data_IF_002685181563
#
_entry.id   IF_002685181563
#
_cell.length_a   1.000
_cell.length_b   1.000
_cell.length_c   1.000
_cell.angle_alpha   90.00
_cell.angle_beta   90.00
_cell.angle_gamma   90.00
#
_symmetry.space_group_name_H-M   'P 1'
#
loop_
_entity.id
_entity.type
_entity.pdbx_description
1 polymer ?
#
# COMPACT_ATOMS: atom_id res chain seq x y z
N UNK A 1 9.22 2.31 -8.96
CA UNK A 1 8.42 1.62 -10.01
C UNK A 1 7.53 2.68 -10.81
N UNK A 2 7.65 2.44 -12.13
CA UNK A 2 6.74 2.93 -12.95
C UNK A 2 5.34 2.41 -12.97
N UNK A 3 4.12 3.08 -12.88
CA UNK A 3 3.09 2.87 -12.93
C UNK A 3 2.61 2.79 -14.55
N UNK A 4 2.09 1.79 -15.29
CA UNK A 4 1.76 1.40 -16.24
C UNK A 4 -0.15 1.06 -16.42
N UNK A 5 -0.70 0.94 -15.03
CA UNK A 5 -2.08 1.08 -15.18
C UNK A 5 -2.13 1.69 -13.93
N UNK A 6 -3.63 2.29 -13.93
CA UNK A 6 -3.79 2.86 -13.19
C UNK A 6 -5.76 2.27 -13.15
N UNK A 7 -6.13 1.65 -11.63
CA UNK A 7 -7.36 1.11 -11.53
C UNK A 7 -8.61 1.73 -10.69
N UNK A 8 -9.68 2.68 -10.87
CA UNK A 8 -10.37 3.10 -8.98
C UNK A 8 -11.53 1.86 -9.37
N UNK A 9 -11.95 1.38 -8.41
CA UNK A 9 -12.94 0.46 -8.45
C UNK A 9 -13.98 0.97 -7.00
N UNK A 10 -15.37 1.34 -7.38
CA UNK A 10 -16.18 1.59 -5.93
C UNK A 10 -16.42 0.39 -5.46
N UNK A 11 -16.26 -0.10 -4.66
CA UNK A 11 -17.04 -1.08 -3.50
C UNK A 11 -18.01 -0.88 -2.37
N UNK A 12 -18.68 -2.09 -2.03
CA UNK A 12 -19.68 -1.50 -0.60
C UNK A 12 -18.77 -1.29 0.92
N UNK A 13 -17.35 -1.66 0.41
CA UNK A 13 -16.41 -1.16 1.85
C UNK A 13 -15.75 -0.17 1.74
N UNK A 14 -15.68 0.77 0.35
CA UNK A 14 -15.40 2.43 0.01
C UNK A 14 -14.63 2.05 -1.41
N UNK A 15 -13.44 3.14 -1.74
CA UNK A 15 -12.80 3.29 -2.64
C UNK A 15 -11.67 2.46 -2.63
N UNK A 16 -11.39 1.19 -3.65
CA UNK A 16 -10.26 1.02 -3.99
C UNK A 16 -9.43 1.69 -5.22
N UNK A 17 -7.92 1.95 -4.92
CA UNK A 17 -7.02 2.44 -5.94
C UNK A 17 -6.02 1.29 -6.18
N UNK A 18 -5.72 0.88 -7.71
CA UNK A 18 -4.97 -0.37 -7.89
C UNK A 18 -3.73 0.76 -8.77
N UNK A 19 -2.87 0.29 -8.39
CA UNK A 19 -1.98 0.78 -9.55
C UNK A 19 -0.95 -0.76 -9.57
N UNK A 20 -0.20 -0.82 -11.11
CA UNK A 20 0.42 -1.95 -11.63
C UNK A 20 1.50 -1.56 -12.40
N UNK A 21 2.78 -2.34 -11.89
CA UNK A 21 4.20 -1.63 -12.36
C UNK A 21 4.64 -2.45 -13.47
N UNK A 22 5.40 -1.54 -14.18
CA UNK A 22 6.41 -2.73 -15.35
C UNK A 22 6.85 -3.89 -14.93
N UNK A 23 6.87 -4.43 -13.70
CA UNK A 23 7.59 -5.36 -13.65
C UNK A 23 6.68 -6.51 -13.18
N UNK A 24 5.05 -6.20 -13.29
CA UNK A 24 3.72 -6.69 -12.84
C UNK A 24 3.77 -6.63 -11.21
N UNK A 25 4.52 -5.87 -10.75
CA UNK A 25 3.65 -5.07 -9.00
C UNK A 25 2.33 -4.68 -9.14
N UNK A 26 1.85 -5.09 -8.30
CA UNK A 26 0.52 -4.62 -7.54
C UNK A 26 0.15 -4.27 -6.42
N UNK A 27 -0.07 -2.79 -6.27
CA UNK A 27 -0.58 -2.44 -5.35
C UNK A 27 -1.97 -2.33 -5.22
N UNK A 28 -2.35 -2.12 -4.23
CA UNK A 28 -4.41 -1.73 -4.07
C UNK A 28 -4.00 -1.23 -2.53
N UNK A 29 -4.50 0.11 -2.99
CA UNK A 29 -5.13 1.31 -1.42
C UNK A 29 -6.57 1.01 -1.22
N UNK A 30 -7.11 0.59 -0.38
CA UNK A 30 -8.31 0.78 0.09
C UNK A 30 -8.49 1.66 1.35
N UNK A 31 -9.76 2.72 0.25
CA UNK A 31 -10.03 4.23 1.54
C UNK A 31 -11.47 3.57 1.67
N UNK A 32 -11.27 3.28 3.39
CA UNK A 32 -12.87 2.46 4.29
C UNK A 32 -14.01 3.53 4.68
N UNK A 33 -13.79 4.99 4.35
CA UNK A 33 -14.54 5.97 4.80
C UNK A 33 -16.06 5.50 3.59
N UNK A 34 -16.79 5.41 4.35
CA UNK A 34 -18.26 5.36 3.77
C UNK A 34 -19.04 6.50 3.56
N UNK A 35 -18.38 7.71 4.24
CA UNK A 35 -19.33 8.44 4.97
C UNK A 35 -18.49 10.14 3.92
N UNK A 36 -17.82 10.15 2.70
CA UNK A 36 -17.54 10.77 1.98
C UNK A 36 -16.46 10.00 0.78
N UNK A 37 -16.85 9.62 0.09
CA UNK A 37 -16.30 9.17 -1.26
C UNK A 37 -15.02 9.92 -1.92
N UNK A 38 -13.81 9.58 -1.49
CA UNK A 38 -12.80 11.04 -2.50
C UNK A 38 -13.28 10.86 -4.17
N UNK A 39 -12.98 11.87 -4.57
CA UNK A 39 -12.92 12.20 -5.76
C UNK A 39 -11.96 11.64 -6.16
N UNK A 40 -12.44 10.67 -7.67
CA UNK A 40 -11.03 9.93 -8.37
C UNK A 40 -9.94 10.66 -8.32
N UNK A 41 -9.53 11.34 -8.48
CA UNK A 41 -8.66 12.48 -8.33
C UNK A 41 -7.74 12.24 -7.53
N UNK A 42 -8.77 12.95 -6.24
CA UNK A 42 -8.00 13.00 -4.91
C UNK A 42 -7.88 11.46 -3.84
N UNK A 43 -8.25 10.28 -4.82
CA UNK A 43 -8.35 9.25 -4.09
C UNK A 43 -6.97 8.71 -4.76
N UNK A 44 -6.32 8.92 -5.96
CA UNK A 44 -5.15 8.81 -6.75
C UNK A 44 -4.28 9.33 -5.90
N UNK A 45 -4.07 10.62 -5.43
CA UNK A 45 -3.59 11.30 -4.56
C UNK A 45 -2.66 10.92 -3.58
N UNK A 46 -4.21 10.87 -2.74
CA UNK A 46 -4.05 10.03 -1.33
C UNK A 46 -3.58 8.42 -1.20
N UNK A 47 -3.54 7.51 -2.50
CA UNK A 47 -2.85 6.43 -2.33
C UNK A 47 -1.34 6.20 -3.11
N UNK A 48 -1.29 7.46 -4.05
CA UNK A 48 0.08 7.78 -4.30
C UNK A 48 1.04 7.95 -3.01
N UNK A 49 0.30 8.97 -2.25
CA UNK A 49 1.05 9.55 -0.91
C UNK A 49 1.43 8.60 -0.28
N UNK A 50 0.28 7.24 -0.10
CA UNK A 50 0.51 6.31 1.50
C UNK A 50 1.35 5.60 0.54
N UNK A 51 1.55 4.86 -0.59
CA UNK A 51 2.69 4.01 -1.25
C UNK A 51 3.74 4.66 -0.83
N UNK A 52 4.35 6.29 -1.19
CA UNK A 52 5.61 6.64 -0.72
C UNK A 52 5.90 6.70 0.95
N UNK A 53 5.06 6.70 1.52
CA UNK A 53 5.01 7.04 2.94
C UNK A 53 5.29 5.22 3.46
N UNK A 54 4.78 4.37 2.55
CA UNK A 54 4.74 3.01 2.77
C UNK A 54 6.59 2.54 2.29
N UNK A 55 6.78 2.54 1.34
CA UNK A 55 8.12 2.58 0.75
C UNK A 55 9.48 3.32 1.45
N UNK A 56 8.86 4.65 2.07
CA UNK A 56 10.29 5.08 2.87
C UNK A 56 9.59 4.83 4.61
N UNK A 57 8.78 4.24 5.37
CA UNK A 57 9.00 4.11 6.92
C UNK A 57 9.30 2.51 6.74
N UNK A 58 8.74 1.75 5.91
CA UNK A 58 8.12 0.12 6.05
C UNK A 58 6.94 0.29 6.78
N UNK A 59 6.42 -0.94 6.79
CA UNK A 59 5.41 -1.48 7.40
C UNK A 59 6.16 -2.01 8.91
N UNK A 60 5.31 -1.51 10.03
CA UNK A 60 5.92 -1.79 11.48
C UNK A 60 6.33 -3.69 11.12
N UNK A 61 4.92 -4.15 10.37
CA UNK A 61 5.04 -6.00 10.09
C UNK A 61 6.30 -5.86 9.47
N UNK A 62 7.24 -4.97 8.76
CA UNK A 62 8.43 -5.64 7.79
C UNK A 62 9.09 -5.37 9.30
N UNK A 63 9.10 -4.52 10.10
CA UNK A 63 10.70 -4.01 11.02
C UNK A 63 10.40 -5.61 12.25
N UNK A 64 9.11 -6.00 12.08
CA UNK A 64 8.99 -7.22 12.86
C UNK A 64 9.33 -8.46 12.44
N UNK A 65 9.79 -8.48 11.07
CA UNK A 65 9.88 -9.99 10.45
C UNK A 65 11.47 -9.91 10.26
N UNK A 66 11.86 -8.33 10.27
CA UNK A 66 13.27 -8.34 10.23
C UNK A 66 14.11 -8.59 11.72
N UNK A 67 13.27 -7.96 13.01
CA UNK A 67 13.45 -8.78 14.35
C UNK A 67 13.84 -9.91 14.37
N UNK A 68 12.89 -10.79 13.93
CA UNK A 68 12.54 -12.63 14.06
C UNK A 68 13.73 -12.96 13.45
N UNK A 69 13.92 -12.92 12.48
CA UNK A 69 14.95 -13.44 11.36
C UNK A 69 16.19 -13.33 12.14
N UNK A 70 16.72 -12.14 12.85
CA UNK A 70 17.85 -11.57 13.34
C UNK A 70 18.32 -12.22 14.62
N UNK A 71 17.70 -13.04 15.73
CA UNK A 71 18.08 -13.48 16.42
C UNK A 71 19.29 -14.23 16.56
N UNK A 72 20.59 -14.19 16.86
CA UNK A 72 21.90 -14.89 16.35
C UNK A 72 21.24 -15.68 17.64
N UNK A 73 21.22 -17.40 17.64
CA UNK A 73 21.34 -18.28 18.47
C UNK A 73 22.20 -18.28 19.42
N UNK A 74 22.08 -17.72 20.57
CA UNK A 74 23.79 -17.31 21.50
C UNK A 74 23.47 -19.03 21.93
N UNK A 75 24.15 -19.76 21.78
CA UNK A 75 25.23 -20.37 22.76
C UNK A 75 24.31 -21.47 23.32
N UNK A 76 24.08 -22.42 23.37
CA UNK A 76 24.86 -23.47 24.13
C UNK A 76 24.95 -24.85 23.41
#
# INVERSE_FOLDING_TARGET
MQIIKQTITRTASGTAVEFIGEGEEKISVLFTDTNASPSDTLAVDKAKAIMVQVATFGTRFDRLRQQVVSRPGSRQ
#
